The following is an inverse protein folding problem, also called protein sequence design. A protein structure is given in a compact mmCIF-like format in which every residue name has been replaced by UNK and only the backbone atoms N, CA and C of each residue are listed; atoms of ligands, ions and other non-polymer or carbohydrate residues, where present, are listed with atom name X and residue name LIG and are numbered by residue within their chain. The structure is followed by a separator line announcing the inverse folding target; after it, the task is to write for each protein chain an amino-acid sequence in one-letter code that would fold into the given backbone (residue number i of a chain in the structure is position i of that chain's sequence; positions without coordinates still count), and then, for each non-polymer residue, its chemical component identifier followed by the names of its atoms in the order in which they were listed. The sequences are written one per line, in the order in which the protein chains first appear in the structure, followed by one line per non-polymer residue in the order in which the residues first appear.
data_IF_195799174239
#
_entry.id   IF_195799174239
#
_cell.length_a   1.000
_cell.length_b   1.000
_cell.length_c   1.000
_cell.angle_alpha   90.00
_cell.angle_beta   90.00
_cell.angle_gamma   90.00
#
_symmetry.space_group_name_H-M   'P 1'
#
loop_
_entity.id
_entity.type
_entity.pdbx_description
1 polymer ?
#
# COMPACT_ATOMS: atom_id res chain seq x y z
N UNK A 1 -57.95 19.65 21.60
CA UNK A 1 -57.91 20.68 20.55
C UNK A 1 -57.89 21.81 21.81
N UNK A 2 -57.08 22.30 22.82
CA UNK A 2 -56.01 23.48 22.82
C UNK A 2 -56.43 24.58 22.66
N UNK A 3 -56.13 25.70 23.29
CA UNK A 3 -55.68 26.24 24.31
C UNK A 3 -55.85 27.44 24.62
N UNK A 4 -55.69 27.96 26.28
CA UNK A 4 -55.50 29.63 26.64
C UNK A 4 -54.78 30.51 25.50
N UNK A 5 -55.43 31.50 25.66
CA UNK A 5 -54.23 32.75 26.33
C UNK A 5 -55.11 34.21 26.53
N UNK A 6 -55.64 34.29 27.09
CA UNK A 6 -55.59 35.93 27.26
C UNK A 6 -54.37 36.20 28.34
N UNK A 7 -53.50 37.33 27.80
CA UNK A 7 -52.13 37.78 28.22
C UNK A 7 -52.36 39.62 28.46
N UNK A 8 -52.69 40.07 28.75
CA UNK A 8 -52.71 41.54 29.28
C UNK A 8 -51.69 42.31 28.50
N UNK A 9 -51.33 43.46 27.47
CA UNK A 9 -50.61 44.06 27.44
C UNK A 9 -50.65 44.94 28.64
N UNK A 10 -49.32 45.31 28.76
CA UNK A 10 -48.62 46.48 29.20
C UNK A 10 -47.37 46.66 28.99
N UNK A 11 -47.76 48.30 28.15
CA UNK A 11 -46.51 48.51 27.44
C UNK A 11 -45.70 49.41 28.45
N UNK A 12 -44.82 49.07 28.58
CA UNK A 12 -43.68 50.30 29.25
C UNK A 12 -42.56 50.46 28.15
N UNK A 13 -42.27 51.31 27.58
CA UNK A 13 -41.46 51.83 26.34
C UNK A 13 -40.75 53.25 27.27
N UNK A 14 -39.39 52.26 28.20
CA UNK A 14 -39.01 53.65 29.08
C UNK A 14 -37.91 53.54 27.75
N UNK A 15 -37.54 54.45 27.22
CA UNK A 15 -36.45 54.74 25.82
C UNK A 15 -35.41 55.59 26.58
N UNK A 16 -34.01 54.48 26.83
CA UNK A 16 -32.42 55.17 27.56
C UNK A 16 -31.30 54.74 26.62
N UNK A 17 -31.08 55.20 25.80
CA UNK A 17 -29.49 56.39 25.84
C UNK A 17 -28.34 54.72 25.22
N UNK A 18 -28.01 55.45 23.61
CA UNK A 18 -26.84 54.63 23.71
C UNK A 18 -26.14 54.81 24.47
N UNK A 19 -25.08 53.86 24.77
CA UNK A 19 -22.84 53.69 24.99
C UNK A 19 -22.89 52.98 24.30
N UNK A 20 -22.31 53.43 22.87
CA UNK A 20 -20.67 52.55 22.33
C UNK A 20 -19.64 52.26 23.02
N UNK A 21 -19.43 51.19 23.24
CA UNK A 21 -18.08 50.69 23.80
C UNK A 21 -17.22 49.95 22.54
N UNK A 22 -15.82 50.26 22.60
CA UNK A 22 -15.21 49.72 21.60
C UNK A 22 -14.55 48.20 22.02
N UNK A 23 -14.64 47.81 20.49
CA UNK A 23 -13.51 46.26 20.23
C UNK A 23 -13.20 46.09 21.62
N UNK A 24 -13.21 44.65 21.91
CA UNK A 24 -12.08 44.00 21.72
C UNK A 24 -12.67 42.68 21.50
N UNK A 25 -12.65 41.46 19.89
CA UNK A 25 -12.81 40.70 19.87
C UNK A 25 -12.09 39.60 20.46
N UNK A 26 -11.88 39.03 22.18
CA UNK A 26 -11.19 38.02 22.54
C UNK A 26 -11.82 36.65 21.68
N UNK A 27 -11.48 36.10 20.75
CA UNK A 27 -11.23 34.91 20.08
C UNK A 27 -10.53 34.17 21.35
N UNK A 28 -10.95 33.92 22.41
CA UNK A 28 -10.91 32.45 23.25
C UNK A 28 -10.65 31.53 22.24
N UNK A 29 -9.28 31.37 22.39
CA UNK A 29 -9.02 30.14 21.44
C UNK A 29 -9.19 29.05 22.04
N UNK A 30 -10.44 28.60 21.77
CA UNK A 30 -10.83 27.12 22.53
C UNK A 30 -9.68 26.12 22.55
N UNK A 31 -8.97 26.00 23.17
CA UNK A 31 -7.94 25.12 23.40
C UNK A 31 -8.55 23.76 23.70
N UNK A 32 -8.72 23.29 22.65
CA UNK A 32 -9.87 21.77 22.58
C UNK A 32 -8.62 20.77 22.97
N UNK A 33 -8.99 20.43 24.89
CA UNK A 33 -8.36 19.50 24.75
C UNK A 33 -8.50 17.85 24.45
N UNK A 34 -8.01 17.71 23.67
CA UNK A 34 -8.16 16.39 22.65
C UNK A 34 -8.02 15.44 23.86
N UNK A 35 -9.52 14.56 23.86
CA UNK A 35 -10.21 13.20 24.56
C UNK A 35 -8.53 12.22 24.52
N UNK A 36 -8.79 12.16 25.61
CA UNK A 36 -7.64 10.71 25.96
C UNK A 36 -8.32 9.65 25.07
N UNK A 37 -9.47 9.67 24.58
CA UNK A 37 -9.96 8.43 23.43
C UNK A 37 -9.29 9.03 22.07
N UNK A 38 -9.72 10.36 21.59
CA UNK A 38 -9.01 10.74 20.69
C UNK A 38 -7.33 10.14 20.50
N UNK A 39 -6.98 10.74 21.31
CA UNK A 39 -5.35 10.27 21.49
C UNK A 39 -5.02 8.83 20.73
N UNK A 40 -5.71 7.96 21.96
CA UNK A 40 -5.67 6.62 21.88
C UNK A 40 -5.97 6.49 19.80
N UNK A 41 -7.14 6.27 19.31
CA UNK A 41 -7.00 6.33 17.87
C UNK A 41 -6.46 7.11 17.18
N UNK A 42 -6.24 8.22 17.52
CA UNK A 42 -4.95 8.94 16.57
C UNK A 42 -3.31 7.96 17.04
N UNK A 43 -2.90 7.17 17.80
CA UNK A 43 -1.78 6.08 18.01
C UNK A 43 -2.54 5.15 17.09
N UNK A 44 -3.51 4.08 17.55
CA UNK A 44 -3.71 3.29 16.41
C UNK A 44 -3.56 3.58 15.19
N UNK A 45 -4.07 4.51 14.58
CA UNK A 45 -4.01 4.86 13.35
C UNK A 45 -2.83 5.21 13.04
N UNK A 46 -1.33 5.98 13.66
CA UNK A 46 -0.86 5.74 12.86
C UNK A 46 0.40 4.95 13.22
N UNK A 47 0.10 3.47 14.27
CA UNK A 47 1.05 2.41 13.97
C UNK A 47 0.08 1.15 12.70
N UNK A 48 -1.37 1.76 12.77
CA UNK A 48 -1.94 1.13 11.95
C UNK A 48 -1.14 1.48 10.03
N UNK A 49 -0.82 2.59 9.97
CA UNK A 49 -0.35 3.96 9.02
C UNK A 49 1.09 3.51 8.80
N UNK A 50 1.83 2.92 9.65
CA UNK A 50 3.15 2.28 9.92
C UNK A 50 3.25 0.84 9.51
N UNK A 51 2.38 0.24 9.90
CA UNK A 51 2.66 -1.44 9.85
C UNK A 51 2.34 -1.66 8.00
N UNK A 52 1.11 -0.43 7.40
CA UNK A 52 0.55 -0.76 6.32
C UNK A 52 1.76 -0.13 5.52
N UNK A 53 2.76 0.84 5.56
CA UNK A 53 4.09 0.98 5.01
C UNK A 53 4.74 0.34 5.09
N UNK A 54 5.40 -0.39 5.86
CA UNK A 54 5.56 -1.48 5.86
C UNK A 54 5.66 -3.02 5.03
N UNK A 55 4.24 -3.50 4.84
CA UNK A 55 3.77 -4.17 3.92
C UNK A 55 4.00 -3.26 2.42
N UNK A 56 3.48 -2.23 2.35
CA UNK A 56 3.66 -1.96 0.64
C UNK A 56 5.41 -2.23 0.63
N UNK A 57 6.30 -1.69 1.54
CA UNK A 57 7.80 -1.62 0.99
C UNK A 57 8.15 -3.11 1.07
N UNK A 58 7.85 -4.24 1.97
CA UNK A 58 7.85 -5.36 1.32
C UNK A 58 7.33 -6.33 -0.06
N UNK A 59 5.90 -5.85 -0.06
CA UNK A 59 5.76 -6.20 -1.41
C UNK A 59 6.41 -5.50 -2.80
N UNK A 60 7.26 -4.14 -2.41
CA UNK A 60 7.67 -3.72 -3.51
C UNK A 60 9.07 -4.36 -3.37
N UNK A 61 9.69 -4.51 -2.42
CA UNK A 61 11.01 -5.20 -2.58
C UNK A 61 11.03 -7.10 -3.00
N UNK A 62 9.94 -7.77 -2.84
CA UNK A 62 9.56 -8.97 -3.28
C UNK A 62 9.17 -8.73 -4.43
N UNK A 63 8.55 -7.95 -5.36
CA UNK A 63 8.08 -7.44 -6.46
C UNK A 63 9.89 -7.32 -7.45
N UNK A 64 10.68 -6.45 -6.82
CA UNK A 64 12.46 -6.52 -7.57
C UNK A 64 12.61 -7.68 -6.87
N UNK A 65 12.93 -8.60 -6.20
CA UNK A 65 13.61 -9.85 -6.34
C UNK A 65 13.33 -10.56 -7.14
N UNK A 66 11.57 -10.76 -7.27
CA UNK A 66 10.94 -11.38 -8.46
C UNK A 66 11.33 -11.38 -9.89
N UNK A 67 11.87 -9.57 -10.12
CA UNK A 67 12.19 -9.33 -11.30
C UNK A 67 13.70 -9.42 -12.05
N UNK A 68 14.49 -9.94 -10.49
CA UNK A 68 16.05 -9.64 -10.88
C UNK A 68 16.06 -11.11 -10.94
N UNK A 69 15.09 -12.17 -10.32
CA UNK A 69 15.11 -13.72 -10.38
C UNK A 69 15.21 -13.84 -12.10
N UNK A 70 13.75 -12.95 -12.32
CA UNK A 70 14.03 -14.11 -14.17
C UNK A 70 14.99 -12.77 -15.21
N UNK A 71 14.86 -12.08 -14.43
CA UNK A 71 16.23 -11.09 -15.50
C UNK A 71 17.61 -12.29 -15.39
N UNK A 72 18.08 -12.79 -13.91
CA UNK A 72 18.91 -13.96 -14.11
C UNK A 72 19.08 -14.80 -14.68
N UNK A 73 17.46 -15.56 -14.37
CA UNK A 73 17.89 -16.90 -15.27
C UNK A 73 17.69 -16.77 -16.34
N UNK A 74 17.50 -15.58 -17.33
CA UNK A 74 18.01 -15.31 -18.57
C UNK A 74 18.91 -15.64 -18.96
N UNK A 75 19.79 -14.77 -18.38
CA UNK A 75 21.13 -15.18 -18.45
C UNK A 75 21.72 -16.02 -18.56
N UNK A 76 21.80 -16.98 -17.37
CA UNK A 76 21.93 -18.37 -17.30
C UNK A 76 21.58 -19.21 -18.52
N UNK A 77 20.58 -18.63 -18.63
CA UNK A 77 19.99 -19.94 -19.86
C UNK A 77 20.45 -19.77 -21.27
N UNK A 78 20.75 -18.48 -21.65
CA UNK A 78 21.11 -18.01 -22.50
C UNK A 78 23.23 -18.06 -22.46
N UNK A 79 23.89 -18.04 -21.54
CA UNK A 79 24.74 -18.85 -21.50
C UNK A 79 25.34 -20.18 -21.74
N UNK A 80 24.35 -21.14 -22.19
CA UNK A 80 24.43 -22.60 -22.08
C UNK A 80 24.58 -22.98 -23.74
N UNK A 81 26.02 -22.99 -23.81
CA UNK A 81 26.12 -23.46 -25.70
C UNK A 81 26.07 -24.94 -25.72
N UNK A 82 25.91 -24.96 -27.54
CA UNK A 82 24.88 -26.15 -27.96
C UNK A 82 24.08 -26.11 -28.36
N UNK A 83 23.02 -24.81 -27.98
CA UNK A 83 21.68 -25.29 -28.74
C UNK A 83 21.43 -23.83 -29.25
N UNK A 84 20.61 -23.68 -30.00
CA UNK A 84 20.25 -22.28 -31.00
C UNK A 84 19.51 -21.14 -29.72
N UNK A 85 19.39 -19.94 -29.99
CA UNK A 85 19.01 -19.17 -29.35
C UNK A 85 17.25 -19.30 -28.98
N UNK A 86 16.70 -19.61 -30.25
CA UNK A 86 15.19 -19.68 -30.52
C UNK A 86 14.63 -21.13 -29.48
N UNK A 87 15.43 -21.94 -29.06
CA UNK A 87 15.58 -22.98 -27.86
C UNK A 87 15.37 -22.54 -27.06
N UNK A 88 16.83 -22.03 -26.80
CA UNK A 88 16.73 -21.28 -25.14
C UNK A 88 16.03 -20.48 -24.91
N UNK A 89 15.05 -19.82 -25.92
CA UNK A 89 14.27 -18.63 -25.19
C UNK A 89 12.39 -19.69 -25.01
N UNK A 90 12.66 -20.04 -25.84
CA UNK A 90 11.58 -21.75 -25.45
C UNK A 90 11.86 -22.35 -24.15
N UNK A 91 12.71 -22.79 -23.40
CA UNK A 91 13.37 -23.28 -22.54
C UNK A 91 13.17 -22.32 -20.98
N UNK A 92 13.46 -21.34 -21.53
CA UNK A 92 13.35 -20.18 -20.60
C UNK A 92 11.65 -19.72 -20.51
N UNK A 93 10.84 -19.61 -21.27
CA UNK A 93 9.75 -19.25 -21.46
C UNK A 93 9.31 -20.78 -20.53
N UNK A 94 9.29 -21.38 -20.59
CA UNK A 94 8.48 -22.98 -19.58
C UNK A 94 9.49 -22.84 -18.04
N UNK A 95 10.64 -22.59 -18.00
CA UNK A 95 10.85 -22.13 -16.36
C UNK A 95 10.17 -20.93 -16.15
N UNK A 96 9.87 -19.79 -16.64
CA UNK A 96 9.44 -18.81 -16.03
C UNK A 96 7.63 -19.15 -16.26
N UNK A 97 7.34 -20.25 -16.53
CA UNK A 97 5.54 -20.73 -15.97
C UNK A 97 5.67 -20.81 -14.88
N UNK A 98 6.94 -21.30 -14.16
CA UNK A 98 6.55 -22.38 -13.07
C UNK A 98 8.03 -21.63 -12.21
N UNK A 99 8.21 -21.12 -11.40
CA UNK A 99 8.99 -20.11 -10.63
C UNK A 99 9.69 -21.46 -10.04
N UNK A 100 9.13 -22.53 -9.37
CA UNK A 100 9.71 -23.87 -8.45
C UNK A 100 10.94 -24.60 -9.37
N UNK A 101 10.17 -24.32 -10.37
CA UNK A 101 11.06 -24.92 -11.83
C UNK A 101 12.25 -24.36 -11.68
N UNK A 102 12.38 -23.33 -12.43
CA UNK A 102 13.04 -21.98 -12.70
C UNK A 102 14.23 -22.08 -11.51
N UNK A 103 13.56 -22.01 -10.23
CA UNK A 103 14.50 -22.43 -9.05
C UNK A 103 15.44 -23.31 -8.69
N UNK A 104 14.65 -24.57 -9.18
CA UNK A 104 15.52 -26.15 -9.32
C UNK A 104 16.80 -26.02 -10.27
N UNK A 105 16.43 -25.19 -11.51
CA UNK A 105 17.08 -25.30 -12.18
C UNK A 105 18.18 -24.07 -12.31
N UNK A 106 17.95 -23.18 -11.64
CA UNK A 106 19.40 -21.95 -11.16
C UNK A 106 20.01 -22.96 -10.05
N UNK A 107 19.58 -23.70 -9.40
CA UNK A 107 20.27 -24.35 -8.55
C UNK A 107 21.37 -25.47 -8.70
N UNK A 108 21.54 -26.02 -10.39
CA UNK A 108 22.00 -26.98 -11.04
C UNK A 108 23.42 -26.25 -11.65
N UNK A 109 24.11 -27.46 -11.65
CA UNK A 109 25.40 -26.77 -12.11
C UNK A 109 25.23 -26.55 -13.87
N UNK A 110 25.98 -25.96 -14.08
CA UNK A 110 26.46 -25.85 -15.52
C UNK A 110 26.15 -27.00 -16.48
N UNK A 111 26.64 -28.39 -16.01
CA UNK A 111 26.47 -29.77 -16.70
C UNK A 111 25.11 -29.93 -16.31
N UNK A 112 24.70 -29.95 -15.66
CA UNK A 112 23.57 -30.24 -14.90
C UNK A 112 22.29 -29.49 -15.62
N UNK A 113 22.43 -28.06 -15.97
CA UNK A 113 21.66 -27.43 -16.67
C UNK A 113 21.56 -27.59 -18.28
N UNK A 114 22.44 -28.36 -18.94
CA UNK A 114 22.88 -28.57 -19.78
C UNK A 114 22.07 -30.03 -19.94
N UNK A 115 22.62 -30.66 -19.14
CA UNK A 115 21.42 -31.81 -19.06
C UNK A 115 19.90 -31.57 -19.42
N UNK A 116 19.38 -30.65 -18.25
CA UNK A 116 18.01 -30.49 -18.29
C UNK A 116 17.47 -30.01 -19.70
N UNK A 117 18.72 -29.57 -20.27
CA UNK A 117 17.76 -28.88 -21.86
C UNK A 117 17.96 -29.79 -22.32
N UNK A 118 18.76 -30.84 -22.50
CA UNK A 118 19.15 -32.36 -23.65
C UNK A 118 17.39 -33.15 -23.26
N UNK A 119 17.16 -33.12 -22.00
CA UNK A 119 16.03 -33.95 -21.31
C UNK A 119 14.85 -33.52 -22.16
N UNK A 120 15.01 -31.78 -21.58
CA UNK A 120 13.51 -31.15 -22.16
C UNK A 120 13.23 -31.41 -23.67
N UNK A 121 14.17 -31.39 -24.30
CA UNK A 121 14.11 -30.89 -25.78
C UNK A 121 13.71 -32.13 -26.35
N UNK A 122 15.01 -33.40 -26.21
CA UNK A 122 15.51 -34.90 -26.87
C UNK A 122 14.20 -36.25 -25.91
N UNK A 123 14.11 -35.47 -24.84
CA UNK A 123 13.74 -37.12 -24.05
C UNK A 123 12.29 -36.99 -23.66
N UNK A 124 11.42 -36.03 -24.34
CA UNK A 124 9.73 -35.77 -24.08
C UNK A 124 9.51 -36.17 -25.60
N UNK A 125 9.91 -36.31 -26.67
CA UNK A 125 9.33 -36.47 -27.83
C UNK A 125 8.75 -37.68 -28.19
#
# INVERSE_FOLDING_TARGET
MSASNTIDLDNDLEEVSLKKQADSSTQTRSHRKRSHASMLDDTIFKDLSSQMGKIASAIQEASLHRTNFFSNLYEEVMKIEGFEESMLASAFDHLNENEVLARSFMLKSDKLRKQWLDNFFYRNG
#
